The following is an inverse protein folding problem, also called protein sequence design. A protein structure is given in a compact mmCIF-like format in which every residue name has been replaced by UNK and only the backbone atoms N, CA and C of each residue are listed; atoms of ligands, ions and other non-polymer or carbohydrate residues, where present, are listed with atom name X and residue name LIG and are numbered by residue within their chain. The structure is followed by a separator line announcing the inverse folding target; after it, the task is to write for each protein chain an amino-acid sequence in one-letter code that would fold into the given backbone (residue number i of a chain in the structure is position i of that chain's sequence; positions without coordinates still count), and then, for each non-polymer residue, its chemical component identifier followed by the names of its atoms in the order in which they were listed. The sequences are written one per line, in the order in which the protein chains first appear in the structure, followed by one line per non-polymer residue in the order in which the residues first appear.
data_IF_684393995233
#
_entry.id   IF_684393995233
#
_cell.length_a   1.000
_cell.length_b   1.000
_cell.length_c   1.000
_cell.angle_alpha   90.00
_cell.angle_beta   90.00
_cell.angle_gamma   90.00
#
_symmetry.space_group_name_H-M   'P 1'
#
loop_
_entity.id
_entity.type
_entity.pdbx_description
1 polymer ?
#
# COMPACT_ATOMS: atom_id res chain seq x y z
N UNK A 1 -44.86 -37.32 -29.95
CA UNK A 1 -43.52 -38.04 -29.96
C UNK A 1 -42.48 -36.85 -30.89
N UNK A 2 -41.63 -36.17 -30.00
CA UNK A 2 -40.26 -35.67 -30.05
C UNK A 2 -39.50 -36.25 -30.70
N UNK A 3 -39.28 -36.09 -32.16
CA UNK A 3 -38.28 -36.67 -32.73
C UNK A 3 -36.71 -36.75 -32.56
N UNK A 4 -36.31 -38.20 -31.84
CA UNK A 4 -34.65 -38.14 -31.24
C UNK A 4 -33.99 -37.66 -32.19
N UNK A 5 -34.12 -37.37 -33.86
CA UNK A 5 -33.13 -36.41 -34.34
C UNK A 5 -33.32 -34.68 -34.49
N UNK A 6 -34.52 -34.28 -34.29
CA UNK A 6 -34.47 -33.27 -33.92
C UNK A 6 -34.10 -32.48 -32.68
N UNK A 7 -34.10 -33.61 -31.29
CA UNK A 7 -33.17 -33.45 -30.15
C UNK A 7 -31.86 -33.37 -30.57
N UNK A 8 -31.20 -34.15 -31.35
CA UNK A 8 -29.80 -34.18 -31.40
C UNK A 8 -29.34 -32.82 -32.28
N UNK A 9 -30.24 -32.27 -32.75
CA UNK A 9 -29.75 -31.27 -33.92
C UNK A 9 -29.91 -30.29 -32.82
N UNK A 10 -30.81 -29.52 -32.13
CA UNK A 10 -31.31 -28.91 -30.76
C UNK A 10 -29.89 -28.84 -29.82
N UNK A 11 -29.54 -29.90 -29.48
CA UNK A 11 -28.26 -30.35 -28.13
C UNK A 11 -26.83 -29.80 -29.43
N UNK A 12 -26.62 -29.98 -30.16
CA UNK A 12 -25.44 -29.51 -31.30
C UNK A 12 -25.63 -28.37 -31.67
N UNK A 13 -26.70 -27.60 -32.01
CA UNK A 13 -26.83 -26.29 -32.17
C UNK A 13 -26.46 -25.24 -31.09
N UNK A 14 -27.12 -25.74 -29.60
CA UNK A 14 -26.76 -25.37 -28.19
C UNK A 14 -25.31 -25.68 -27.80
N UNK A 15 -24.96 -26.23 -28.48
CA UNK A 15 -23.14 -26.78 -28.39
C UNK A 15 -22.41 -25.77 -28.60
N UNK A 16 -22.94 -25.66 -30.10
CA UNK A 16 -22.28 -24.84 -30.92
C UNK A 16 -21.95 -23.20 -30.55
N UNK A 17 -23.31 -22.64 -29.84
CA UNK A 17 -24.02 -21.46 -29.17
C UNK A 17 -22.87 -21.51 -28.22
N UNK A 18 -23.07 -22.34 -27.33
CA UNK A 18 -22.09 -22.28 -26.15
C UNK A 18 -20.73 -22.39 -26.23
N UNK A 19 -20.26 -23.11 -27.07
CA UNK A 19 -18.86 -22.79 -27.88
C UNK A 19 -18.55 -21.48 -28.02
N UNK A 20 -19.08 -20.93 -28.77
CA UNK A 20 -18.74 -19.59 -29.56
C UNK A 20 -18.95 -18.37 -28.46
N UNK A 21 -20.02 -18.51 -27.94
CA UNK A 21 -20.24 -17.95 -26.22
C UNK A 21 -18.76 -17.93 -25.53
N UNK A 22 -18.35 -19.05 -25.24
CA UNK A 22 -17.15 -19.26 -24.24
C UNK A 22 -15.99 -18.53 -24.80
N UNK A 23 -15.66 -18.82 -26.48
CA UNK A 23 -14.65 -18.29 -27.24
C UNK A 23 -14.37 -16.73 -27.16
N UNK A 24 -15.96 -16.11 -27.45
CA UNK A 24 -16.27 -14.36 -27.36
C UNK A 24 -15.25 -13.92 -26.28
N UNK A 25 -16.16 -15.04 -24.47
CA UNK A 25 -16.01 -14.53 -23.30
C UNK A 25 -14.36 -14.70 -23.40
N UNK A 26 -13.78 -15.67 -23.38
CA UNK A 26 -12.37 -15.59 -23.61
C UNK A 26 -11.52 -14.69 -24.34
N UNK A 27 -11.96 -14.03 -25.23
CA UNK A 27 -11.14 -13.28 -26.15
C UNK A 27 -11.52 -11.73 -25.26
N UNK A 28 -12.70 -11.61 -25.31
CA UNK A 28 -12.96 -10.25 -24.18
C UNK A 28 -12.04 -10.05 -22.85
N UNK A 29 -11.91 -11.12 -22.02
CA UNK A 29 -11.56 -10.75 -20.84
C UNK A 29 -9.75 -11.19 -20.96
N UNK A 30 -9.02 -11.67 -22.32
CA UNK A 30 -7.94 -11.62 -22.46
C UNK A 30 -7.48 -10.53 -22.84
N UNK A 31 -8.75 -9.65 -23.57
CA UNK A 31 -8.39 -7.85 -23.64
C UNK A 31 -8.47 -6.86 -22.72
N UNK A 32 -8.80 -7.33 -21.46
CA UNK A 32 -8.71 -6.82 -20.55
C UNK A 32 -7.41 -6.61 -19.71
N UNK A 33 -7.06 -5.24 -19.64
CA UNK A 33 -5.66 -4.42 -19.12
C UNK A 33 -5.98 -3.30 -18.23
N UNK A 34 -5.53 -3.29 -17.49
CA UNK A 34 -5.13 -1.95 -16.74
C UNK A 34 -4.07 -1.24 -16.83
N UNK A 35 -4.60 -0.03 -16.88
CA UNK A 35 -3.07 0.27 -16.81
C UNK A 35 -2.83 1.81 -15.91
N UNK A 36 -1.82 1.79 -14.89
CA UNK A 36 -1.64 2.67 -14.07
C UNK A 36 -0.43 3.09 -14.32
N UNK A 37 -0.38 4.63 -13.62
CA UNK A 37 0.66 5.97 -13.63
C UNK A 37 1.28 6.41 -12.58
N UNK A 38 2.87 6.40 -12.42
CA UNK A 38 3.50 7.24 -11.06
C UNK A 38 2.39 8.40 -10.87
N UNK A 39 3.05 8.90 -9.56
CA UNK A 39 1.82 10.14 -9.47
C UNK A 39 2.89 11.37 -10.33
N UNK A 40 4.22 11.37 -10.52
CA UNK A 40 5.38 12.30 -11.59
C UNK A 40 5.02 11.73 -12.83
N UNK A 41 4.32 11.28 -13.44
CA UNK A 41 4.02 10.25 -14.83
C UNK A 41 5.10 9.93 -14.86
N UNK A 42 6.10 9.78 -14.64
CA UNK A 42 7.71 9.28 -15.16
C UNK A 42 7.28 7.52 -15.48
N UNK A 43 6.53 6.86 -14.24
CA UNK A 43 6.27 5.52 -14.54
C UNK A 43 5.06 4.88 -14.81
N UNK A 44 4.80 3.84 -16.11
CA UNK A 44 3.48 3.51 -16.63
C UNK A 44 3.83 1.84 -16.42
N UNK A 45 2.60 1.39 -16.03
CA UNK A 45 2.83 0.43 -15.54
C UNK A 45 1.64 -0.47 -16.19
N UNK A 46 1.31 -1.44 -17.08
CA UNK A 46 0.21 -1.91 -17.34
C UNK A 46 0.14 -3.57 -16.98
N UNK A 47 -1.46 -3.90 -16.40
CA UNK A 47 -1.12 -5.67 -15.91
C UNK A 47 -2.19 -5.74 -16.78
N UNK A 48 -2.44 -6.91 -16.72
CA UNK A 48 -3.44 -7.89 -17.43
C UNK A 48 -4.44 -8.28 -16.68
N UNK A 49 -5.66 -8.98 -16.90
CA UNK A 49 -6.70 -9.89 -16.51
C UNK A 49 -6.37 -10.19 -15.27
N UNK A 50 -5.01 -10.90 -15.31
CA UNK A 50 -4.50 -12.19 -14.40
C UNK A 50 -3.16 -11.40 -13.60
N UNK A 51 -3.51 -10.49 -13.24
CA UNK A 51 -2.11 -9.66 -12.56
C UNK A 51 -1.16 -9.56 -12.89
N UNK A 52 -0.57 -10.03 -13.93
CA UNK A 52 1.31 -10.21 -14.32
C UNK A 52 1.40 -8.54 -15.73
N UNK A 53 1.95 -8.35 -14.54
CA UNK A 53 2.95 -6.79 -15.56
C UNK A 53 2.83 -7.56 -16.85
N UNK A 54 2.31 -7.04 -18.17
CA UNK A 54 2.18 -6.91 -19.25
C UNK A 54 3.16 -5.53 -20.35
N UNK A 55 3.53 -4.74 -19.41
CA UNK A 55 4.08 -3.40 -19.71
C UNK A 55 4.92 -2.66 -18.54
N UNK A 56 5.63 -2.05 -19.12
CA UNK A 56 6.28 -1.28 -17.75
C UNK A 56 7.35 -0.06 -18.61
N UNK A 57 7.12 1.10 -19.02
CA UNK A 57 7.70 2.36 -19.48
C UNK A 57 8.11 3.05 -18.19
N UNK A 58 9.46 3.17 -18.36
CA UNK A 58 10.12 4.18 -17.97
C UNK A 58 10.97 5.33 -18.47
N UNK A 59 9.97 6.86 -17.54
CA UNK A 59 10.68 8.09 -18.16
C UNK A 59 12.28 8.16 -17.96
N UNK A 60 13.20 8.85 -18.66
CA UNK A 60 14.75 9.13 -18.60
C UNK A 60 14.74 9.87 -17.34
N UNK A 61 13.75 10.87 -16.37
CA UNK A 61 13.92 11.66 -15.25
C UNK A 61 14.30 10.39 -14.14
N UNK A 62 13.76 9.55 -13.83
CA UNK A 62 13.93 8.70 -13.14
C UNK A 62 14.72 7.79 -12.98
N UNK A 63 15.65 7.33 -14.07
CA UNK A 63 16.29 6.08 -14.05
C UNK A 63 17.36 6.13 -13.37
N UNK A 64 18.20 7.39 -12.83
CA UNK A 64 19.15 7.86 -11.65
C UNK A 64 18.62 7.66 -10.48
N UNK A 65 17.16 7.81 -10.28
CA UNK A 65 17.03 8.03 -8.20
C UNK A 65 16.98 6.57 -8.17
N UNK A 66 17.62 6.81 -6.52
CA UNK A 66 17.72 5.57 -6.52
C UNK A 66 16.41 4.70 -5.71
N UNK A 67 15.32 5.18 -5.20
CA UNK A 67 14.36 5.09 -4.98
C UNK A 67 13.08 4.06 -6.17
N UNK A 68 13.45 4.06 -7.49
CA UNK A 68 13.01 4.03 -8.28
C UNK A 68 12.21 2.58 -8.58
N UNK A 69 13.37 2.12 -8.08
CA UNK A 69 12.51 0.40 -7.78
C UNK A 69 11.45 0.25 -6.52
N UNK A 70 11.40 0.75 -5.52
CA UNK A 70 10.26 1.37 -4.85
C UNK A 70 9.06 2.31 -5.25
N UNK A 71 9.28 2.64 -6.13
CA UNK A 71 8.40 3.51 -6.70
C UNK A 71 7.35 2.92 -7.79
N UNK A 72 8.51 2.13 -8.39
CA UNK A 72 7.68 0.81 -9.72
C UNK A 72 6.74 -0.29 -8.74
N UNK A 73 7.24 -0.67 -7.70
CA UNK A 73 6.68 -1.89 -6.93
C UNK A 73 5.66 -1.06 -6.24
N UNK A 74 5.41 -0.10 -6.40
CA UNK A 74 4.42 1.31 -5.40
C UNK A 74 3.31 1.16 -6.72
N UNK A 75 3.33 1.26 -7.61
CA UNK A 75 2.60 1.71 -9.10
C UNK A 75 2.01 0.10 -9.27
N UNK A 76 3.01 -0.92 -9.68
CA UNK A 76 2.40 -2.14 -9.78
C UNK A 76 1.50 -2.56 -8.32
N UNK A 77 1.88 -2.02 -7.73
CA UNK A 77 0.16 -3.06 -6.09
C UNK A 77 -0.65 -1.95 -6.14
N UNK A 78 -0.17 -0.62 -6.78
CA UNK A 78 -2.11 0.44 -7.45
C UNK A 78 -2.50 0.07 -8.22
N UNK A 79 -1.37 -0.39 -9.50
CA UNK A 79 -2.49 -1.68 -10.66
C UNK A 79 -2.90 -2.50 -10.51
N UNK A 80 -2.54 -3.54 -9.41
CA UNK A 80 -3.19 -4.74 -9.06
C UNK A 80 -4.21 -4.49 -8.15
N UNK A 81 -4.07 -3.36 -7.39
CA UNK A 81 -5.52 -3.58 -6.46
C UNK A 81 -6.76 -2.77 -7.57
N UNK A 82 -6.41 -1.87 -8.21
CA UNK A 82 -7.50 -1.60 -9.16
C UNK A 82 -8.11 -2.87 -10.35
N UNK A 83 -7.52 -3.70 -10.19
CA UNK A 83 -7.36 -4.60 -11.63
C UNK A 83 -8.99 -5.33 -10.75
N UNK A 84 -8.96 -6.00 -9.03
CA UNK A 84 -10.06 -6.07 -8.40
C UNK A 84 -11.49 -5.51 -9.06
N UNK A 85 -11.35 -4.37 -8.77
CA UNK A 85 -12.35 -3.06 -8.77
C UNK A 85 -12.67 -2.80 -10.74
N UNK A 86 -11.74 -2.79 -11.26
CA UNK A 86 -11.93 -2.97 -12.52
C UNK A 86 -12.61 -4.40 -13.34
N UNK A 87 -12.38 -5.56 -13.10
CA UNK A 87 -13.25 -6.49 -13.12
C UNK A 87 -14.30 -6.35 -12.84
N UNK A 88 -14.73 -6.17 -11.81
CA UNK A 88 -15.85 -5.58 -11.45
C UNK A 88 -16.64 -5.00 -12.08
N UNK A 89 -16.08 -3.47 -12.74
CA UNK A 89 -17.11 -3.13 -13.34
C UNK A 89 -16.76 -3.05 -15.09
N UNK A 90 -15.78 -3.79 -15.62
CA UNK A 90 -15.48 -3.93 -16.86
C UNK A 90 -15.81 -5.38 -17.75
N UNK A 91 -16.77 -6.28 -16.58
CA UNK A 91 -17.34 -7.30 -17.38
C UNK A 91 -18.99 -6.87 -17.95
N UNK A 92 -19.61 -6.55 -18.65
CA UNK A 92 -20.65 -6.48 -18.95
C UNK A 92 -21.31 -8.17 -18.65
N UNK A 93 -22.11 -8.20 -17.62
CA UNK A 93 -22.69 -9.47 -17.27
C UNK A 93 -23.67 -10.05 -18.06
N UNK A 94 -23.04 -11.07 -19.09
CA UNK A 94 -23.72 -11.47 -19.85
C UNK A 94 -24.78 -13.16 -19.49
N UNK A 95 -23.43 -13.28 -17.96
CA UNK A 95 -23.87 -14.33 -16.97
C UNK A 95 -24.23 -13.52 -15.93
N UNK A 96 -25.37 -14.47 -15.19
CA UNK A 96 -25.78 -13.96 -13.85
C UNK A 96 -24.87 -13.58 -12.74
N UNK A 97 -25.05 -12.76 -12.33
CA UNK A 97 -24.56 -12.03 -10.70
C UNK A 97 -24.15 -12.86 -9.90
N UNK A 98 -24.12 -14.52 -10.08
CA UNK A 98 -23.63 -15.07 -8.75
C UNK A 98 -22.73 -15.49 -9.85
N UNK A 99 -22.07 -15.63 -10.55
CA UNK A 99 -20.42 -16.17 -11.02
C UNK A 99 -19.90 -15.07 -10.63
N UNK A 100 -20.44 -13.57 -10.71
CA UNK A 100 -19.55 -12.35 -10.63
C UNK A 100 -19.23 -12.53 -8.94
N UNK A 101 -20.21 -13.08 -8.00
CA UNK A 101 -19.61 -12.15 -6.68
C UNK A 101 -18.45 -13.90 -6.40
N UNK A 102 -18.93 -14.85 -6.55
CA UNK A 102 -17.92 -16.17 -6.50
C UNK A 102 -16.16 -15.67 -7.12
N UNK A 103 -16.15 -15.21 -8.73
CA UNK A 103 -14.66 -14.70 -9.27
C UNK A 103 -14.13 -13.58 -8.28
N UNK A 104 -15.09 -12.51 -7.75
CA UNK A 104 -14.56 -11.29 -6.80
C UNK A 104 -14.28 -11.75 -5.37
N UNK A 105 -14.98 -12.76 -5.11
CA UNK A 105 -14.46 -13.41 -3.65
C UNK A 105 -12.94 -13.81 -3.77
N UNK A 106 -12.63 -14.93 -4.93
CA UNK A 106 -11.85 -15.57 -4.98
C UNK A 106 -10.63 -14.88 -5.40
N UNK A 107 -10.52 -13.41 -6.04
CA UNK A 107 -9.85 -12.47 -6.60
C UNK A 107 -9.58 -11.53 -5.23
N UNK A 108 -10.45 -10.83 -4.37
CA UNK A 108 -10.28 -10.70 -3.07
C UNK A 108 -9.55 -11.26 -1.89
N UNK A 109 -9.57 -12.46 -2.03
CA UNK A 109 -8.83 -13.78 -1.26
C UNK A 109 -6.90 -13.94 -1.96
N UNK A 110 -7.22 -13.52 -2.54
CA UNK A 110 -5.57 -13.63 -3.92
C UNK A 110 -4.96 -12.44 -3.52
N UNK A 111 -6.10 -11.46 -3.68
CA UNK A 111 -5.26 -10.06 -3.62
C UNK A 111 -5.90 -8.97 -2.51
N UNK A 112 -5.85 -9.28 -1.53
CA UNK A 112 -6.21 -8.71 0.09
C UNK A 112 -5.59 -7.09 0.24
N UNK A 113 -7.10 -5.90 0.13
CA UNK A 113 -6.06 -4.68 -0.31
C UNK A 113 -5.56 -4.05 0.92
N UNK A 114 -4.30 -3.33 -0.04
CA UNK A 114 -3.40 -2.99 1.30
C UNK A 114 -4.12 -2.11 2.41
N UNK A 115 -3.62 -2.52 3.87
CA UNK A 115 -3.93 -1.34 4.45
C UNK A 115 -3.41 -0.34 4.57
N UNK A 116 -4.78 0.36 4.53
CA UNK A 116 -4.24 2.21 4.18
C UNK A 116 -3.32 2.73 5.35
N UNK A 117 -2.03 2.75 5.00
CA UNK A 117 -0.92 3.45 5.57
C UNK A 117 -1.36 4.70 5.45
N UNK A 118 -1.93 5.26 6.31
CA UNK A 118 -2.17 6.28 7.18
C UNK A 118 -0.59 6.95 7.07
N UNK A 119 -0.30 7.83 6.37
CA UNK A 119 1.35 8.08 6.34
C UNK A 119 1.41 9.20 7.14
N UNK A 120 2.16 8.93 8.28
CA UNK A 120 3.47 9.13 9.07
C UNK A 120 4.13 10.02 8.14
N UNK A 121 4.43 11.20 8.19
CA UNK A 121 5.48 11.73 7.59
C UNK A 121 6.69 11.61 8.68
N UNK A 122 7.34 10.74 8.97
CA UNK A 122 8.86 10.20 10.23
C UNK A 122 8.58 9.39 11.29
N UNK A 123 7.23 8.44 10.43
CA UNK A 123 7.57 7.36 11.84
C UNK A 123 8.23 6.41 11.43
N UNK A 124 9.59 6.65 12.21
CA UNK A 124 10.12 5.63 12.34
C UNK A 124 9.80 4.67 13.47
N UNK A 125 9.09 3.61 13.23
CA UNK A 125 9.38 2.92 14.75
C UNK A 125 10.48 2.30 15.42
N UNK A 126 10.92 2.79 16.56
CA UNK A 126 12.32 2.67 16.94
C UNK A 126 12.28 1.51 16.88
N UNK A 127 13.11 0.37 15.95
CA UNK A 127 13.05 -0.90 15.66
C UNK A 127 14.03 -1.43 17.17
N UNK A 128 13.25 -2.07 18.25
CA UNK A 128 13.74 -2.26 19.25
C UNK A 128 15.34 -3.09 18.97
N UNK A 129 16.05 -2.53 19.52
CA UNK A 129 17.59 -2.65 19.41
C UNK A 129 17.86 -4.30 19.28
N UNK A 130 17.26 -4.99 20.01
CA UNK A 130 17.07 -6.65 19.67
C UNK A 130 16.78 -6.92 18.66
N UNK A 131 15.95 -6.27 17.67
CA UNK A 131 15.03 -6.51 16.39
C UNK A 131 16.55 -6.63 15.10
N UNK A 132 17.42 -5.80 15.12
CA UNK A 132 18.73 -5.62 14.84
C UNK A 132 19.25 -6.51 14.23
N UNK A 133 19.94 -6.89 12.90
CA UNK A 133 20.12 -8.34 12.26
C UNK A 133 22.04 -7.79 12.86
N UNK A 134 22.60 -8.40 13.63
CA UNK A 134 24.16 -8.11 14.28
C UNK A 134 24.79 -9.28 13.60
N UNK A 135 25.80 -8.74 12.53
CA UNK A 135 26.62 -9.83 12.37
C UNK A 135 27.46 -10.72 13.43
N UNK A 136 27.76 -12.12 13.78
CA UNK A 136 28.42 -12.74 14.69
C UNK A 136 29.38 -12.03 15.04
N UNK A 137 30.62 -11.54 14.26
CA UNK A 137 31.79 -10.95 14.67
C UNK A 137 31.38 -9.74 15.28
N UNK A 138 30.49 -9.16 15.48
CA UNK A 138 30.14 -7.61 16.20
C UNK A 138 30.07 -7.98 17.76
N UNK A 139 29.15 -9.30 17.81
CA UNK A 139 28.80 -9.55 19.12
C UNK A 139 30.42 -9.58 20.44
N UNK A 140 31.03 -9.83 19.89
CA UNK A 140 32.64 -10.05 20.98
C UNK A 140 33.20 -9.02 20.75
N UNK A 141 32.84 -7.77 20.28
CA UNK A 141 33.47 -6.53 20.63
C UNK A 141 33.58 -5.45 21.37
N UNK A 142 34.02 -5.20 22.34
CA UNK A 142 33.80 -4.08 23.63
C UNK A 142 33.00 -2.77 23.27
N UNK A 143 31.90 -2.53 23.78
CA UNK A 143 31.42 -1.05 23.49
C UNK A 143 32.17 -0.24 23.03
N UNK A 144 32.13 0.85 21.96
CA UNK A 144 32.77 2.21 21.93
C UNK A 144 32.49 2.70 22.57
N UNK A 145 33.47 3.63 22.73
CA UNK A 145 33.74 4.91 23.74
C UNK A 145 32.88 5.69 23.31
N UNK A 146 31.69 6.36 24.70
CA UNK A 146 31.05 7.69 24.08
C UNK A 146 31.43 8.65 23.03
N UNK A 147 30.96 9.20 22.14
CA UNK A 147 31.24 10.51 20.97
C UNK A 147 31.65 11.47 22.03
N UNK A 148 32.63 12.23 21.69
CA UNK A 148 32.90 13.65 22.19
C UNK A 148 31.96 14.18 21.89
N UNK A 149 30.73 15.20 23.07
CA UNK A 149 29.77 16.29 22.83
C UNK A 149 30.30 16.95 21.64
N UNK A 150 29.62 18.14 20.78
CA UNK A 150 29.85 18.43 19.70
C UNK A 150 29.65 20.21 20.86
N UNK A 151 30.60 21.56 20.29
CA UNK A 151 30.83 22.24 21.34
C UNK A 151 29.41 22.86 21.18
N UNK A 152 28.72 23.57 22.11
CA UNK A 152 27.58 24.23 22.20
C UNK A 152 27.80 25.82 21.25
N UNK A 153 26.74 26.01 20.40
CA UNK A 153 27.16 27.09 19.58
C UNK A 153 27.10 28.43 20.66
N UNK A 154 27.33 29.62 20.39
CA UNK A 154 27.59 30.43 21.43
C UNK A 154 26.27 31.68 21.32
N UNK A 155 25.53 31.71 22.63
CA UNK A 155 24.47 32.08 22.94
C UNK A 155 24.40 34.18 21.94
N UNK A 156 22.77 34.17 21.76
CA UNK A 156 22.87 35.44 21.36
C UNK A 156 22.41 36.65 22.37
N UNK A 157 23.40 37.92 21.77
CA UNK A 157 23.00 38.76 22.98
C UNK A 157 21.85 39.12 23.78
N UNK A 158 21.68 39.39 25.09
CA UNK A 158 20.48 39.82 26.25
C UNK A 158 20.48 41.05 25.82
N UNK A 159 19.31 41.08 26.02
CA UNK A 159 18.84 42.83 25.46
C UNK A 159 18.97 43.26 26.88
N UNK A 160 18.49 44.78 27.43
CA UNK A 160 19.28 45.49 28.40
C UNK A 160 17.69 44.82 29.58
N UNK A 161 17.84 44.58 30.53
CA UNK A 161 17.10 44.45 32.07
C UNK A 161 16.46 45.66 31.82
N UNK A 162 15.23 45.61 31.60
CA UNK A 162 14.10 46.57 32.67
C UNK A 162 13.76 46.66 34.24
N UNK A 163 14.14 47.02 35.27
CA UNK A 163 13.98 47.53 36.43
C UNK A 163 13.44 46.84 37.57
N UNK A 164 14.23 45.90 38.66
CA UNK A 164 13.41 45.45 39.04
C UNK A 164 12.40 46.62 40.41
N UNK A 165 11.12 45.58 39.91
CA UNK A 165 10.19 45.85 41.28
C UNK A 165 10.35 44.47 42.13
N UNK A 166 11.10 45.14 43.27
CA UNK A 166 10.90 43.98 44.94
C UNK A 166 9.64 44.24 45.07
N UNK A 167 9.37 42.34 45.27
CA UNK A 167 8.03 42.44 46.06
C UNK A 167 8.76 40.79 46.96
N UNK A 168 8.27 40.64 48.48
CA UNK A 168 8.61 39.85 49.70
C UNK A 168 8.91 38.78 49.66
N UNK A 169 9.30 37.62 50.22
CA UNK A 169 9.47 36.23 50.52
C UNK A 169 8.62 35.78 51.06
N UNK A 170 7.63 35.11 50.81
CA UNK A 170 7.19 34.14 52.04
C UNK A 170 7.82 32.65 51.36
N UNK A 171 8.40 31.61 51.86
CA UNK A 171 8.56 30.77 52.42
C UNK A 171 7.93 30.23 52.96
N UNK A 172 7.09 28.93 53.00
CA UNK A 172 6.47 27.88 54.16
C UNK A 172 4.52 28.16 53.48
N UNK A 173 4.41 26.64 52.87
CA UNK A 173 3.63 26.39 53.35
C UNK A 173 3.11 24.43 52.77
N UNK A 174 3.29 23.52 53.34
CA UNK A 174 4.07 22.52 52.67
C UNK A 174 2.28 21.52 53.21
N UNK A 175 2.18 20.43 52.15
CA UNK A 175 1.35 19.92 52.14
C UNK A 175 -0.20 19.72 53.87
N UNK A 176 -1.13 20.11 52.76
CA UNK A 176 -2.66 19.68 53.89
C UNK A 176 -3.74 19.30 53.15
N UNK A 177 -4.33 18.17 52.77
CA UNK A 177 -5.32 18.06 52.71
C UNK A 177 -6.45 17.89 51.79
N UNK A 178 -7.01 16.82 51.31
CA UNK A 178 -8.27 16.71 50.44
C UNK A 178 -8.36 15.77 49.83
N UNK A 179 -8.23 14.55 49.95
CA UNK A 179 -9.57 13.07 50.51
C UNK A 179 -10.39 12.89 49.42
N UNK A 180 -10.04 11.45 49.35
CA UNK A 180 -10.67 10.73 48.60
C UNK A 180 -11.29 9.51 49.28
N UNK A 181 -12.94 9.29 48.17
CA UNK A 181 -14.18 8.95 48.78
C UNK A 181 -15.51 9.71 49.60
N UNK A 182 -16.03 9.99 49.23
CA UNK A 182 -17.47 9.98 49.22
C UNK A 182 -18.17 10.34 48.31
#
# INVERSE_FOLDING_TARGET
MSNPEQLFADFEAKLADAQRKANQMRTEIEGVSVSERSKDGQISVKVNHAGNLVGLEIGPSVRDNPALAQEILRVVQSAQSKLAGAMQTGVPSIAGTETMNELVNQLHNEYPEPEPTDYVEGGHQAVDEDDRFVAEDELDAPPPPPAPKPPAPPAPPVPPRAARRQQPDHEDDYFAGGDFLR
#
